data_IF_154160420370
#
_entry.id   IF_154160420370
#
_cell.length_a   1.000
_cell.length_b   1.000
_cell.length_c   1.000
_cell.angle_alpha   90.00
_cell.angle_beta   90.00
_cell.angle_gamma   90.00
#
_symmetry.space_group_name_H-M   'P 1'
#
loop_
_entity.id
_entity.type
_entity.pdbx_description
1 polymer ?
#
# COMPACT_ATOMS: atom_id res chain seq x y z
N UNK A 1 3.88 15.60 3.54
CA UNK A 1 3.72 14.59 3.24
C UNK A 1 2.17 14.07 2.38
N UNK A 2 1.54 14.16 3.62
CA UNK A 2 -0.05 13.26 3.67
C UNK A 2 -0.61 14.21 2.31
N UNK A 3 -0.40 14.98 1.58
CA UNK A 3 -0.88 15.26 0.53
C UNK A 3 -1.25 14.66 -0.53
N UNK A 4 -0.20 13.28 -0.49
CA UNK A 4 0.16 12.33 -1.83
C UNK A 4 -0.74 11.32 -1.52
N UNK A 5 -1.52 11.42 -0.13
CA UNK A 5 -2.65 10.22 0.16
C UNK A 5 -4.43 10.98 0.34
N UNK A 6 -4.29 12.51 -0.27
CA UNK A 6 -5.43 13.19 0.12
C UNK A 6 -6.92 12.47 -1.42
N UNK A 7 -6.16 12.37 -2.28
CA UNK A 7 -6.61 12.24 -3.54
C UNK A 7 -7.17 10.76 -2.99
N UNK A 8 -6.48 9.72 -2.90
CA UNK A 8 -6.64 8.40 -2.59
C UNK A 8 -7.82 8.24 -1.40
N UNK A 9 -7.63 9.03 -0.31
CA UNK A 9 -8.70 8.75 1.13
C UNK A 9 -10.16 9.25 0.37
N UNK A 10 -10.13 10.63 -0.64
CA UNK A 10 -11.38 10.98 -0.87
C UNK A 10 -11.66 9.67 -1.62
N UNK A 11 -10.78 9.57 -2.71
CA UNK A 11 -11.69 8.77 -3.76
C UNK A 11 -12.16 7.17 -3.01
N UNK A 12 -11.47 6.39 -2.21
CA UNK A 12 -12.08 5.32 -1.59
C UNK A 12 -13.72 5.85 -0.50
N UNK A 13 -13.44 7.02 -0.45
CA UNK A 13 -14.81 7.24 0.44
C UNK A 13 -15.56 7.59 -0.80
N UNK A 14 -15.87 7.87 -1.55
CA UNK A 14 -16.64 7.96 -2.91
C UNK A 14 -16.69 6.21 -3.44
N UNK A 15 -16.41 5.15 -3.04
CA UNK A 15 -16.36 3.87 -3.36
C UNK A 15 -15.71 3.64 -4.78
N UNK A 16 -14.71 4.64 -4.93
CA UNK A 16 -13.87 4.43 -6.18
C UNK A 16 -12.32 3.59 -6.06
N UNK A 17 -12.48 2.62 -6.90
CA UNK A 17 -11.16 1.62 -6.39
C UNK A 17 -9.80 2.55 -6.94
N UNK A 18 -9.02 2.47 -6.37
CA UNK A 18 -7.82 3.16 -6.71
C UNK A 18 -6.47 2.77 -7.00
N UNK A 19 -6.07 2.61 -8.21
CA UNK A 19 -4.82 2.19 -8.42
C UNK A 19 -3.35 3.13 -8.66
N UNK A 20 -2.55 3.30 -7.63
CA UNK A 20 -2.13 4.39 -7.52
C UNK A 20 -0.79 3.96 -7.89
N UNK A 21 0.36 4.41 -8.55
CA UNK A 21 1.98 4.90 -8.74
C UNK A 21 2.47 6.47 -9.22
N UNK A 22 3.71 6.17 -8.50
CA UNK A 22 4.85 7.20 -8.25
C UNK A 22 4.65 7.64 -9.84
N UNK A 23 5.23 8.99 -9.95
CA UNK A 23 5.38 9.60 -11.63
C UNK A 23 6.56 9.13 -12.72
N UNK A 24 7.78 8.38 -11.46
CA UNK A 24 9.15 7.69 -12.19
C UNK A 24 8.52 6.10 -12.49
N UNK A 25 7.33 5.75 -12.02
CA UNK A 25 6.66 4.55 -12.67
C UNK A 25 6.81 4.09 -14.08
N UNK A 26 7.00 3.61 -14.58
CA UNK A 26 7.01 2.95 -16.47
C UNK A 26 6.74 1.99 -16.54
N UNK A 27 5.42 2.01 -17.12
CA UNK A 27 4.14 0.79 -17.64
C UNK A 27 5.27 0.10 -19.47
N UNK A 28 5.65 -0.81 -19.25
CA UNK A 28 5.14 -1.12 -20.86
C UNK A 28 4.49 -1.82 -21.53
N UNK A 29 2.95 -2.48 -20.18
CA UNK A 29 1.99 -2.44 -21.18
C UNK A 29 1.13 -2.20 -19.87
N UNK A 30 -0.46 -2.24 -20.45
CA UNK A 30 -0.90 -2.19 -19.01
C UNK A 30 -1.38 -2.99 -17.93
N UNK A 31 -0.97 -2.78 -16.98
CA UNK A 31 -0.87 -3.62 -15.47
C UNK A 31 -2.08 -3.89 -15.07
N UNK A 32 -2.85 -2.78 -15.13
CA UNK A 32 -4.80 -2.75 -14.49
C UNK A 32 -5.21 -4.23 -14.83
N UNK A 33 -5.58 -5.02 -15.83
CA UNK A 33 -5.89 -6.18 -15.86
C UNK A 33 -5.22 -7.16 -14.78
N UNK A 34 -4.05 -7.62 -14.71
CA UNK A 34 -3.26 -8.10 -13.99
C UNK A 34 -3.39 -7.67 -12.11
N UNK A 35 -3.16 -6.49 -12.20
CA UNK A 35 -3.76 -5.99 -10.86
C UNK A 35 -4.86 -6.87 -9.96
N UNK A 36 -6.25 -6.20 -11.12
CA UNK A 36 -7.69 -6.61 -10.81
C UNK A 36 -7.36 -8.24 -10.46
N UNK A 37 -6.93 -8.91 -11.83
CA UNK A 37 -7.43 -10.14 -11.51
C UNK A 37 -6.36 -11.09 -10.25
N UNK A 38 -5.43 -10.38 -10.01
CA UNK A 38 -4.74 -10.77 -8.47
C UNK A 38 -5.34 -10.38 -7.34
N UNK A 39 -6.24 -9.45 -7.38
CA UNK A 39 -7.08 -8.51 -6.41
C UNK A 39 -8.22 -9.61 -6.38
N UNK A 40 -9.23 -9.88 -7.38
CA UNK A 40 -9.98 -11.29 -7.57
C UNK A 40 -9.26 -12.54 -6.73
N UNK A 41 -8.61 -12.77 -7.45
CA UNK A 41 -7.92 -14.29 -7.02
C UNK A 41 -7.45 -14.37 -4.93
N UNK A 42 -6.76 -13.57 -4.90
CA UNK A 42 -6.40 -13.07 -3.05
C UNK A 42 -7.74 -12.71 -2.58
N UNK A 43 -8.72 -11.93 -2.57
CA UNK A 43 -9.87 -11.68 -2.17
C UNK A 43 -9.04 -10.40 -1.69
N UNK A 44 -8.09 -9.70 -2.03
CA UNK A 44 -7.68 -8.90 -1.39
C UNK A 44 -7.88 -7.18 -1.44
N UNK A 45 -8.40 -6.44 -0.40
CA UNK A 45 -8.66 -5.14 -0.78
C UNK A 45 -7.71 -3.83 -1.22
N UNK A 46 -6.35 -4.69 -0.68
CA UNK A 46 -5.45 -3.57 -0.56
C UNK A 46 -3.69 -4.70 -1.34
N UNK A 47 -3.52 -4.18 -2.10
CA UNK A 47 -2.62 -4.76 -3.34
C UNK A 47 -1.03 -4.22 -3.10
N UNK A 48 -0.04 -4.59 -2.45
CA UNK A 48 1.29 -3.41 -2.60
C UNK A 48 1.94 -4.34 -3.37
N UNK A 49 3.21 -3.32 -4.66
CA UNK A 49 4.35 -4.01 -4.94
C UNK A 49 5.19 -4.57 -3.87
N UNK A 50 6.07 -5.73 -3.90
CA UNK A 50 7.24 -6.06 -3.02
C UNK A 50 8.45 -4.95 -3.44
N UNK A 51 9.28 -5.12 -2.33
CA UNK A 51 10.79 -4.10 -2.85
C UNK A 51 11.36 -5.59 -3.51
N UNK A 52 12.27 -5.16 -4.85
CA UNK A 52 12.88 -5.96 -5.14
C UNK A 52 13.91 -6.24 -4.16
N UNK A 53 15.01 -5.66 -3.65
CA UNK A 53 16.07 -5.93 -3.01
C UNK A 53 15.78 -5.71 -1.81
N UNK A 54 14.44 -6.00 -1.13
CA UNK A 54 14.35 -5.59 0.39
C UNK A 54 13.13 -6.71 0.92
N UNK A 55 13.04 -6.69 2.20
CA UNK A 55 11.89 -7.62 2.68
C UNK A 55 10.76 -6.37 3.06
N UNK A 56 10.76 -5.79 2.39
CA UNK A 56 8.94 -4.66 2.88
C UNK A 56 8.69 -4.62 1.21
N UNK A 57 7.07 -3.71 1.31
CA UNK A 57 6.82 -3.42 0.30
C UNK A 57 7.06 -1.90 -0.28
N UNK A 58 6.32 -1.92 -1.83
CA UNK A 58 7.23 -0.65 -2.36
C UNK A 58 5.49 0.43 -2.26
N UNK A 59 6.04 1.02 -1.91
CA UNK A 59 4.33 2.32 -2.10
C UNK A 59 4.31 2.91 -3.25
N UNK A 60 5.55 3.07 -4.17
CA UNK A 60 5.15 3.67 -5.03
C UNK A 60 4.49 2.82 -6.31
N UNK A 61 3.90 1.65 -5.87
CA UNK A 61 2.48 0.87 -6.74
C UNK A 61 1.78 0.26 -5.82
N UNK A 62 0.42 0.37 -5.45
CA UNK A 62 -0.65 -0.11 -5.15
C UNK A 62 -1.65 0.22 -5.69
N UNK A 63 -2.64 -1.04 -5.17
CA UNK A 63 -4.28 -0.86 -5.63
C UNK A 63 -5.17 -1.00 -4.00
N UNK A 64 -5.97 -0.48 -3.91
CA UNK A 64 -6.81 -0.37 -3.01
C UNK A 64 -8.22 -0.71 -3.71
N UNK A 65 -9.09 -1.57 -3.12
CA UNK A 65 -10.55 -2.03 -3.38
C UNK A 65 -11.48 -0.80 -2.55
N UNK A 66 -12.21 -0.14 -3.25
CA UNK A 66 -13.06 0.37 -2.21
C UNK A 66 -14.23 0.20 -1.54
N UNK A 67 -14.09 -0.55 -0.16
CA UNK A 67 -14.67 -0.78 0.68
C UNK A 67 -14.98 -0.07 1.92
N UNK A 68 -15.92 -0.18 2.74
CA UNK A 68 -15.95 0.48 3.83
C UNK A 68 -14.92 0.25 5.01
N UNK A 69 -13.89 -1.03 5.24
CA UNK A 69 -13.47 -1.21 5.63
C UNK A 69 -11.97 -0.37 5.28
N UNK A 70 -11.22 -1.18 4.16
CA UNK A 70 -10.29 -0.03 3.37
C UNK A 70 -10.40 1.25 3.37
N UNK A 71 -11.55 2.03 3.66
CA UNK A 71 -11.82 3.63 3.66
C UNK A 71 -11.43 3.94 4.78
N UNK A 72 -12.10 3.21 6.19
CA UNK A 72 -11.87 3.09 7.48
C UNK A 72 -10.70 2.90 7.39
N UNK A 73 -10.09 1.68 7.19
CA UNK A 73 -8.42 1.53 7.48
C UNK A 73 -6.91 2.92 6.59
N UNK A 74 -7.55 3.30 5.74
CA UNK A 74 -6.98 4.20 5.71
C UNK A 74 -6.88 5.54 6.18
N UNK A 75 -7.99 5.74 6.73
CA UNK A 75 -8.77 6.88 7.42
C UNK A 75 -7.28 6.89 8.10
N UNK A 76 -7.37 5.54 9.24
CA UNK A 76 -6.60 5.42 10.54
C UNK A 76 -4.98 5.56 10.20
N UNK A 77 -4.65 5.10 9.02
CA UNK A 77 -3.59 5.54 8.37
C UNK A 77 -2.71 7.13 8.33
N UNK A 78 -4.07 7.77 7.74
CA UNK A 78 -3.89 9.32 7.32
C UNK A 78 -3.26 9.93 8.95
N UNK A 79 -4.90 9.43 10.07
CA UNK A 79 -4.61 9.75 10.76
C UNK A 79 -2.50 9.60 11.82
N UNK A 80 -2.63 8.27 12.09
CA UNK A 80 -1.21 8.08 12.92
C UNK A 80 -0.04 8.85 11.66
N UNK A 81 -0.74 8.93 10.38
CA UNK A 81 0.71 9.65 9.94
C UNK A 81 0.96 10.80 9.80
N UNK A 82 -0.50 11.68 10.09
CA UNK A 82 -0.50 13.12 10.57
C UNK A 82 -0.01 13.00 11.90
N UNK A 83 0.10 12.61 12.79
CA UNK A 83 0.38 12.74 14.18
C UNK A 83 2.01 12.19 13.93
N UNK A 84 2.69 11.06 13.59
CA UNK A 84 3.60 10.17 13.47
C UNK A 84 4.02 11.47 12.40
N UNK A 85 4.72 12.11 11.92
CA UNK A 85 5.52 12.66 11.12
C UNK A 85 6.90 12.65 10.48
N UNK A 86 7.32 12.08 11.56
CA UNK A 86 8.74 11.40 11.98
C UNK A 86 8.66 9.97 11.23
N UNK A 87 8.19 9.48 11.08
CA UNK A 87 8.08 8.23 10.16
C UNK A 87 7.97 7.97 8.94
N UNK A 88 8.79 7.50 8.12
CA UNK A 88 8.56 7.50 6.99
C UNK A 88 7.44 6.76 6.16
N UNK A 89 6.64 7.37 5.37
CA UNK A 89 5.41 6.55 4.63
C UNK A 89 5.18 5.06 4.59
N UNK A 90 6.60 4.62 4.25
CA UNK A 90 6.82 3.59 3.39
C UNK A 90 6.44 2.18 4.57
N UNK A 91 7.01 2.61 5.47
CA UNK A 91 7.28 2.23 6.97
C UNK A 91 6.12 1.94 7.58
N UNK A 92 5.68 3.02 7.82
CA UNK A 92 3.97 3.37 8.23
C UNK A 92 3.17 2.47 7.64
N UNK A 93 3.11 2.52 6.28
CA UNK A 93 2.23 1.64 5.37
C UNK A 93 2.64 -0.21 5.26
N UNK A 94 3.75 0.06 5.78
CA UNK A 94 3.93 -1.44 5.81
C UNK A 94 3.64 -1.88 7.49
N UNK A 95 3.48 -1.55 8.02
CA UNK A 95 3.07 -2.05 9.44
C UNK A 95 1.64 -1.65 9.74
N UNK A 96 1.06 -0.78 8.72
CA UNK A 96 -0.80 -0.63 8.69
C UNK A 96 -1.32 -1.96 7.86
N UNK A 97 0.16 -2.80 7.34
CA UNK A 97 -0.91 -3.69 6.63
C UNK A 97 -0.05 -5.42 7.24
N UNK A 98 0.54 -4.95 8.43
CA UNK A 98 1.20 -6.42 9.06
C UNK A 98 2.25 -7.13 8.65
N UNK A 99 2.95 -6.57 7.54
CA UNK A 99 3.94 -7.10 6.64
C UNK A 99 3.12 -8.31 6.11
N UNK A 100 2.56 -8.37 4.30
CA UNK A 100 2.57 -9.80 4.13
C UNK A 100 3.13 -10.89 3.82
N UNK A 101 4.35 -11.00 4.42
CA UNK A 101 5.26 -11.95 4.40
C UNK A 101 6.12 -12.37 5.69
N UNK A 102 5.14 -11.53 7.02
CA UNK A 102 5.17 -12.38 8.05
C UNK A 102 6.90 -13.21 8.59
N UNK A 103 7.97 -12.28 8.28
CA UNK A 103 8.74 -12.14 9.58
C UNK A 103 8.31 -11.61 10.96
N UNK A 104 8.67 -12.61 12.15
CA UNK A 104 7.74 -12.49 13.04
C UNK A 104 7.65 -11.08 13.91
N UNK A 105 8.85 -10.05 13.92
CA UNK A 105 8.74 -8.83 13.47
C UNK A 105 9.68 -8.68 12.40
N UNK A 106 9.02 -7.13 11.67
CA UNK A 106 9.79 -6.63 10.75
C UNK A 106 10.60 -5.93 12.17
N UNK A 107 11.71 -6.21 12.38
CA UNK A 107 12.78 -5.60 13.24
C UNK A 107 12.79 -3.83 12.84
N UNK A 108 12.09 -3.09 11.58
CA UNK A 108 11.39 -2.22 12.01
C UNK A 108 11.14 -1.14 13.26
N UNK A 109 11.58 -1.14 13.97
CA UNK A 109 11.16 -1.17 15.24
C UNK A 109 10.30 0.69 15.26
N UNK A 110 9.56 0.81 15.30
CA UNK A 110 8.83 2.23 15.34
C UNK A 110 8.34 2.31 16.57
N UNK A 111 8.27 3.59 16.92
CA UNK A 111 8.36 4.61 18.08
C UNK A 111 6.35 4.36 18.76
N UNK A 112 5.98 4.26 17.83
CA UNK A 112 4.44 4.15 17.56
C UNK A 112 3.84 3.58 17.15
N UNK A 113 2.94 2.20 17.30
CA UNK A 113 2.48 1.57 16.84
C UNK A 113 0.79 1.63 16.56
N UNK A 114 0.25 1.24 15.68
CA UNK A 114 -1.21 1.78 15.71
C UNK A 114 -1.92 0.76 16.23
N UNK A 115 -2.99 1.48 17.27
CA UNK A 115 -3.83 0.99 17.67
C UNK A 115 -5.19 0.42 17.30
N UNK A 116 -6.05 -0.57 17.41
CA UNK A 116 -6.90 -1.05 16.95
C UNK A 116 -7.42 -0.49 15.57
N UNK A 117 -6.55 -1.24 14.55
CA UNK A 117 -6.62 -1.21 13.20
C UNK A 117 -8.04 -1.98 12.16
N UNK A 118 -8.52 -1.71 11.49
CA UNK A 118 -9.62 -2.35 10.97
C UNK A 118 -8.84 -3.83 10.20
N UNK A 119 -9.38 -4.81 10.59
CA UNK A 119 -8.64 -6.07 9.59
C UNK A 119 -9.37 -5.98 7.94
N UNK A 120 -8.28 -5.49 7.26
CA UNK A 120 -8.26 -5.73 5.39
C UNK A 120 -8.06 -6.99 5.05
N UNK A 121 -8.27 -7.45 4.33
CA UNK A 121 -7.67 -8.13 2.97
C UNK A 121 -6.27 -7.81 2.53
N UNK A 122 -5.34 -8.32 2.60
CA UNK A 122 -4.11 -7.84 2.10
C UNK A 122 -3.42 -9.10 1.61
N UNK A 123 -2.39 -8.19 0.12
CA UNK A 123 -1.14 -8.95 -0.27
C UNK A 123 -0.63 -8.77 -1.37
N UNK A 124 0.45 -9.16 -1.45
CA UNK A 124 1.42 -8.59 -2.16
C UNK A 124 1.85 -9.15 -3.74
N UNK A 125 1.85 -7.79 -4.94
CA UNK A 125 1.75 -8.56 -6.14
C UNK A 125 2.92 -8.95 -6.71
N UNK A 126 2.54 -10.10 -7.01
CA UNK A 126 3.49 -11.51 -7.21
C UNK A 126 4.15 -11.03 -8.71
N UNK A 127 5.06 -9.92 -8.55
CA UNK A 127 5.81 -9.51 -10.25
C UNK A 127 6.92 -8.90 -9.58
N UNK A 128 8.18 -9.43 -10.53
CA UNK A 128 9.40 -8.54 -10.41
C UNK A 128 10.03 -8.25 -11.71
N UNK A 129 9.07 -8.90 -12.57
CA UNK A 129 9.29 -8.89 -14.17
C UNK A 129 8.08 -8.13 -14.92
N UNK A 130 7.03 -7.86 -14.61
CA UNK A 130 5.86 -7.00 -15.07
C UNK A 130 5.78 -5.30 -14.77
N UNK A 131 6.75 -5.22 -13.50
CA UNK A 131 6.77 -3.76 -13.31
C UNK A 131 8.39 -3.54 -12.93
N UNK A 132 8.73 -2.68 -13.69
CA UNK A 132 10.23 -2.37 -13.31
C UNK A 132 10.05 -0.72 -12.41
N UNK A 133 9.88 -0.72 -11.72
CA UNK A 133 10.22 0.78 -10.93
C UNK A 133 11.69 1.27 -11.17
N UNK A 134 12.15 2.02 -11.52
CA UNK A 134 13.36 2.59 -12.17
C UNK A 134 13.72 4.00 -11.24
N UNK A 135 14.44 4.08 -10.20
CA UNK A 135 15.54 5.35 -9.53
C UNK A 135 16.01 5.64 -10.78
N UNK A 136 15.57 7.11 -11.26
CA UNK A 136 16.06 8.08 -11.98
C UNK A 136 16.94 9.11 -11.14
N UNK A 137 18.04 8.91 -10.85
CA UNK A 137 18.18 10.06 -9.98
C UNK A 137 18.35 11.14 -10.40
#
# INVERSE_FOLDING_TARGET
QVHRFTITHVLLHLGIDVFYFDMDTFFFRNPLPYVLDQASRSRSEALFASHADGDCINIGLFYLRATPGSAEWFSCFLQWYHDQQYEIDQRGLDIFLGSPRRQNFSDLGISYPPEDLPAIGTSALDDVNTVVIGFIG
#
